data_IF_417258136349
#
_entry.id   IF_417258136349
#
_cell.length_a   1.000
_cell.length_b   1.000
_cell.length_c   1.000
_cell.angle_alpha   90.00
_cell.angle_beta   90.00
_cell.angle_gamma   90.00
#
_symmetry.space_group_name_H-M   'P 1'
#
loop_
_entity.id
_entity.type
_entity.pdbx_description
1 polymer ?
#
# COMPACT_ATOMS: atom_id res chain seq x y z
N UNK A 1 -30.27 -15.50 10.29
CA UNK A 1 -29.12 -14.76 11.04
C UNK A 1 -29.06 -14.49 12.56
N UNK A 2 -28.97 -15.70 12.87
CA UNK A 2 -29.20 -15.80 14.14
C UNK A 2 -27.49 -15.81 14.88
N UNK A 3 -27.04 -15.95 14.13
CA UNK A 3 -25.20 -15.85 14.72
C UNK A 3 -24.89 -14.38 14.74
N UNK A 4 -25.58 -13.33 13.79
CA UNK A 4 -25.46 -11.53 14.13
C UNK A 4 -25.14 -11.59 15.00
N UNK A 5 -26.01 -11.35 16.24
CA UNK A 5 -25.62 -10.72 17.34
C UNK A 5 -23.79 -11.42 18.59
N UNK A 6 -23.67 -12.67 17.92
CA UNK A 6 -22.36 -13.44 18.31
C UNK A 6 -21.61 -13.01 18.12
N UNK A 7 -21.36 -12.60 16.67
CA UNK A 7 -20.71 -12.24 15.71
C UNK A 7 -20.08 -10.53 16.49
N UNK A 8 -21.49 -9.94 16.47
CA UNK A 8 -20.66 -8.20 17.38
C UNK A 8 -20.62 -8.24 18.35
N UNK A 9 -20.84 -8.99 19.32
CA UNK A 9 -20.50 -9.16 20.78
C UNK A 9 -18.94 -9.90 20.62
N UNK A 10 -18.46 -10.89 20.10
CA UNK A 10 -17.07 -10.90 19.71
C UNK A 10 -16.35 -9.32 19.12
N UNK A 11 -16.69 -9.06 18.28
CA UNK A 11 -15.97 -7.92 17.35
C UNK A 11 -15.88 -6.88 18.62
N UNK A 12 -16.52 -6.67 19.49
CA UNK A 12 -15.82 -5.78 20.36
C UNK A 12 -14.43 -5.71 21.25
N UNK A 13 -14.61 -6.93 21.70
CA UNK A 13 -13.22 -7.53 22.49
C UNK A 13 -12.14 -7.12 21.47
N UNK A 14 -12.27 -7.09 19.97
CA UNK A 14 -11.50 -6.70 19.13
C UNK A 14 -10.74 -5.39 18.87
N UNK A 15 -11.74 -4.43 19.53
CA UNK A 15 -11.66 -3.10 19.41
C UNK A 15 -10.23 -2.60 19.37
N UNK A 16 -9.51 -2.87 20.15
CA UNK A 16 -7.73 -2.18 19.65
C UNK A 16 -7.46 -2.47 18.62
N UNK A 17 -7.47 -3.59 17.79
CA UNK A 17 -7.41 -3.70 16.35
C UNK A 17 -8.31 -3.19 15.19
N UNK A 18 -9.30 -2.77 15.23
CA UNK A 18 -10.42 -1.80 14.32
C UNK A 18 -9.61 -0.52 13.85
N UNK A 19 -9.62 -1.29 12.48
CA UNK A 19 -8.72 -0.32 11.66
C UNK A 19 -9.21 1.77 11.44
N UNK A 20 -10.57 1.40 12.05
CA UNK A 20 -10.89 2.89 11.80
C UNK A 20 -11.05 3.42 10.33
N UNK A 21 -11.65 2.78 9.81
CA UNK A 21 -12.13 3.06 8.47
C UNK A 21 -13.66 3.53 8.21
N UNK A 22 -13.99 4.56 8.83
CA UNK A 22 -15.66 5.36 9.07
C UNK A 22 -16.66 4.84 8.03
N UNK A 23 -16.03 4.33 6.37
CA UNK A 23 -16.97 4.54 5.32
C UNK A 23 -16.86 3.99 4.46
N UNK A 24 -16.96 3.06 3.20
CA UNK A 24 -16.30 3.39 1.48
C UNK A 24 -15.92 4.78 1.12
N UNK A 25 -14.76 4.53 0.54
CA UNK A 25 -14.25 5.67 -0.02
C UNK A 25 -14.03 5.50 -1.61
N UNK A 26 -14.52 6.25 -2.34
CA UNK A 26 -13.99 6.34 -3.74
C UNK A 26 -13.23 6.29 -4.39
N UNK A 27 -11.96 6.39 -3.56
CA UNK A 27 -10.60 7.10 -3.68
C UNK A 27 -9.95 5.47 -4.31
N UNK A 28 -10.53 4.08 -4.15
CA UNK A 28 -10.18 3.03 -4.06
C UNK A 28 -9.96 2.54 -5.97
N UNK A 29 -10.85 3.62 -6.83
CA UNK A 29 -10.90 3.63 -8.03
C UNK A 29 -9.55 4.39 -8.51
N UNK A 30 -8.87 5.01 -7.65
CA UNK A 30 -7.90 5.92 -7.95
C UNK A 30 -6.44 4.51 -7.43
N UNK A 31 -6.15 4.82 -6.85
CA UNK A 31 -5.16 3.88 -5.62
C UNK A 31 -5.51 1.99 -5.75
N UNK A 32 -6.56 1.57 -6.45
CA UNK A 32 -6.51 0.29 -6.83
C UNK A 32 -5.57 -0.68 -5.29
N UNK A 33 -5.82 -0.11 -3.85
CA UNK A 33 -5.13 -0.88 -3.15
C UNK A 33 -6.44 -1.57 -2.22
N UNK A 34 -6.15 -3.19 -2.35
CA UNK A 34 -6.92 -4.15 -1.83
C UNK A 34 -7.36 -3.81 -0.23
N UNK A 35 -8.48 -3.82 0.22
CA UNK A 35 -8.88 -3.85 1.71
C UNK A 35 -7.86 -4.29 2.82
N UNK A 36 -7.66 -5.18 2.51
CA UNK A 36 -6.52 -5.93 3.56
C UNK A 36 -5.12 -5.32 3.35
N UNK A 37 -4.70 -5.08 2.35
CA UNK A 37 -3.58 -3.98 2.16
C UNK A 37 -3.84 -2.70 2.45
N UNK A 38 -4.83 -1.94 2.06
CA UNK A 38 -5.37 -0.98 2.73
C UNK A 38 -5.08 -0.23 4.58
N UNK A 39 -5.87 -1.72 5.01
CA UNK A 39 -5.70 -1.77 6.68
C UNK A 39 -4.49 -1.79 7.19
N UNK A 40 -3.77 -2.57 6.59
CA UNK A 40 -2.13 -2.69 7.20
C UNK A 40 -1.41 -2.01 6.30
N UNK A 41 -1.36 -0.58 5.38
CA UNK A 41 -0.62 0.27 4.58
C UNK A 41 -0.89 1.37 5.66
N UNK A 42 -1.99 1.57 6.50
CA UNK A 42 -2.17 2.69 7.10
C UNK A 42 -1.35 2.30 8.67
N UNK A 43 -1.65 1.03 9.18
CA UNK A 43 -1.17 0.92 10.36
C UNK A 43 0.86 1.03 10.24
N UNK A 44 1.43 0.31 9.87
CA UNK A 44 2.70 0.98 8.64
C UNK A 44 2.76 2.19 8.64
N UNK A 45 2.04 3.40 8.26
CA UNK A 45 1.91 4.49 8.19
C UNK A 45 2.17 5.28 9.59
N UNK A 46 1.44 4.63 10.04
CA UNK A 46 1.16 4.91 11.99
C UNK A 46 2.86 5.18 11.98
N UNK A 47 2.89 3.80 12.08
CA UNK A 47 4.30 3.41 12.74
C UNK A 47 5.14 4.60 12.20
N UNK A 48 5.54 4.97 10.87
CA UNK A 48 6.28 5.33 10.36
C UNK A 48 6.28 7.23 10.71
N UNK A 49 5.46 7.39 11.51
CA UNK A 49 5.01 8.78 11.70
C UNK A 49 4.36 9.59 10.57
N UNK A 50 3.82 9.07 9.95
CA UNK A 50 3.18 9.21 8.66
C UNK A 50 1.80 9.47 8.69
N UNK A 51 0.85 8.83 9.76
CA UNK A 51 -0.14 8.40 10.21
C UNK A 51 -0.94 9.81 9.39
N UNK A 52 -0.82 10.53 9.28
CA UNK A 52 -1.55 12.32 9.35
C UNK A 52 -1.19 12.61 7.38
N UNK A 53 -0.35 11.93 7.17
CA UNK A 53 0.01 12.05 5.24
C UNK A 53 -0.74 10.91 4.90
N UNK A 54 -1.63 10.11 5.52
CA UNK A 54 -2.18 8.87 4.88
C UNK A 54 -2.31 9.06 2.95
N UNK A 55 -2.54 10.42 2.49
CA UNK A 55 -3.65 10.40 1.17
C UNK A 55 -2.22 10.91 0.67
N UNK A 56 -1.06 11.14 1.27
CA UNK A 56 0.04 11.18 0.07
C UNK A 56 0.53 9.81 0.21
N UNK A 57 0.32 8.82 0.89
CA UNK A 57 0.61 7.21 0.34
C UNK A 57 0.01 6.86 -0.16
N UNK A 58 -1.51 7.02 -0.54
CA UNK A 58 -2.44 6.84 -1.25
C UNK A 58 -2.15 6.97 -2.66
N UNK A 59 -1.89 8.22 -2.93
CA UNK A 59 -1.22 8.99 -4.52
C UNK A 59 -0.10 8.62 -4.59
N UNK A 60 1.03 8.55 -3.28
CA UNK A 60 2.14 7.72 -4.18
C UNK A 60 2.22 6.39 -4.12
N UNK A 61 0.77 5.69 -3.71
CA UNK A 61 1.12 4.11 -4.24
C UNK A 61 0.12 4.12 -5.33
N UNK A 62 -0.79 5.10 -5.86
CA UNK A 62 -1.27 5.04 -7.26
C UNK A 62 0.12 5.49 -8.47
N UNK A 63 1.04 5.94 -8.04
CA UNK A 63 1.93 7.12 -8.41
C UNK A 63 3.16 5.76 -8.83
N UNK A 64 3.70 4.79 -7.98
CA UNK A 64 4.27 3.65 -7.94
C UNK A 64 4.18 2.49 -8.55
N UNK A 65 2.63 2.04 -8.45
CA UNK A 65 1.91 1.48 -9.37
C UNK A 65 2.50 1.56 -11.00
N UNK A 66 2.03 2.99 -11.86
CA UNK A 66 1.89 3.59 -12.68
C UNK A 66 3.77 3.18 -13.21
N UNK A 67 4.59 3.78 -12.29
CA UNK A 67 5.77 3.45 -12.67
C UNK A 67 6.31 1.99 -12.67
N UNK A 68 5.36 0.92 -11.87
CA UNK A 68 5.94 -0.51 -11.78
C UNK A 68 5.36 -1.23 -13.06
N UNK A 69 5.04 -0.23 -14.00
CA UNK A 69 3.66 -0.56 -15.51
C UNK A 69 2.89 -1.43 -14.80
N UNK A 70 1.81 -0.58 -14.30
CA UNK A 70 0.49 -1.09 -13.64
C UNK A 70 0.58 -2.36 -13.57
N UNK A 71 1.07 -3.02 -12.03
CA UNK A 71 0.91 -4.46 -11.84
C UNK A 71 -0.54 -4.67 -11.43
N UNK A 72 -0.59 -5.69 -11.54
CA UNK A 72 -1.78 -6.63 -10.82
C UNK A 72 -1.91 -6.62 -9.37
N UNK A 73 -2.36 -6.02 -8.74
CA UNK A 73 -1.85 -5.79 -6.96
C UNK A 73 -2.83 -6.76 -6.33
N UNK A 74 -2.12 -7.98 -5.52
CA UNK A 74 -2.38 -8.58 -4.89
C UNK A 74 -1.90 -9.32 -3.95
N UNK A 75 -1.39 -9.78 -3.06
CA UNK A 75 -0.55 -10.58 -2.11
C UNK A 75 0.45 -11.61 -3.12
N UNK A 76 1.26 -11.43 -3.17
CA UNK A 76 1.95 -10.47 -2.66
C UNK A 76 2.95 -9.07 -3.35
N UNK A 77 2.03 -9.22 -4.65
CA UNK A 77 2.64 -7.75 -5.31
C UNK A 77 2.37 -6.57 -4.93
N UNK A 78 1.49 -6.38 -4.29
CA UNK A 78 0.08 -5.42 -3.93
C UNK A 78 1.51 -4.99 -2.57
N UNK A 79 2.00 -5.18 -2.06
CA UNK A 79 2.83 -5.09 -0.41
C UNK A 79 4.41 -4.38 -1.38
N UNK A 80 4.86 -5.13 -2.88
CA UNK A 80 5.74 -3.91 -3.20
C UNK A 80 5.40 -2.91 -3.70
N UNK A 81 4.48 -2.55 -4.01
CA UNK A 81 3.67 -1.26 -4.44
C UNK A 81 3.88 -0.45 -3.08
N UNK A 82 2.96 -1.17 -2.14
CA UNK A 82 3.04 -0.43 -0.84
C UNK A 82 4.09 0.10 0.25
N UNK A 83 5.70 -0.89 0.05
CA UNK A 83 6.72 -0.47 0.62
C UNK A 83 7.41 0.90 -0.26
N UNK A 84 7.17 0.79 -1.66
CA UNK A 84 7.87 1.92 -1.91
C UNK A 84 6.96 3.10 -2.04
N UNK A 85 5.54 3.26 -2.23
CA UNK A 85 5.27 4.03 -1.77
C UNK A 85 5.43 4.84 -0.37
N UNK A 86 5.45 3.77 0.73
CA UNK A 86 5.93 4.37 2.02
C UNK A 86 6.90 5.22 2.15
N UNK A 87 8.16 4.32 1.62
CA UNK A 87 9.59 4.51 1.45
C UNK A 87 9.63 6.08 0.69
N UNK A 88 9.07 6.49 -0.22
CA UNK A 88 9.35 7.27 -0.95
C UNK A 88 8.61 8.99 -0.37
N UNK A 89 7.47 8.72 0.49
CA UNK A 89 6.50 9.63 1.29
C UNK A 89 7.50 9.79 2.73
N UNK A 90 8.27 8.51 2.79
CA UNK A 90 8.97 8.73 4.34
C UNK A 90 10.38 9.76 4.01
N UNK A 91 10.92 9.43 2.91
CA UNK A 91 12.04 10.16 2.43
C UNK A 91 12.04 11.49 2.20
N UNK A 92 10.43 11.75 1.76
CA UNK A 92 10.43 13.54 1.03
C UNK A 92 10.63 13.31 -0.36
N UNK A 93 10.54 12.30 -0.91
CA UNK A 93 11.10 12.34 -2.41
C UNK A 93 9.79 12.18 -3.43
N UNK A 94 9.75 12.81 -4.60
CA UNK A 94 8.25 12.96 -5.14
C UNK A 94 8.68 12.14 -6.37
N UNK A 95 7.67 11.10 -6.67
CA UNK A 95 7.78 9.70 -7.59
C UNK A 95 8.17 10.69 -8.89
N UNK A 96 8.22 12.04 -9.16
CA UNK A 96 8.78 12.21 -10.73
C UNK A 96 10.54 12.70 -10.41
N UNK A 97 11.01 12.86 -9.41
CA UNK A 97 12.41 13.08 -8.74
C UNK A 97 12.94 11.34 -8.77
N UNK A 98 12.15 10.81 -8.09
CA UNK A 98 12.70 9.56 -8.26
C UNK A 98 12.51 8.42 -9.78
N UNK A 99 11.93 9.10 -10.71
CA UNK A 99 11.44 8.52 -11.59
C UNK A 99 12.39 9.23 -12.38
N UNK A 100 12.74 10.20 -12.78
CA UNK A 100 14.35 11.00 -13.09
C UNK A 100 15.24 10.58 -12.59
N UNK A 101 15.76 10.34 -11.38
CA UNK A 101 17.01 9.50 -11.52
C UNK A 101 17.35 8.38 -10.29
N UNK A 102 16.33 7.10 -10.45
CA UNK A 102 16.33 6.29 -9.46
C UNK A 102 17.17 5.80 -8.54
N UNK A 103 18.75 6.00 -9.27
CA UNK A 103 19.74 4.82 -8.61
C UNK A 103 20.44 6.20 -7.84
N UNK A 104 19.98 7.60 -7.49
CA UNK A 104 20.13 8.25 -6.18
C UNK A 104 19.72 7.67 -5.13
N UNK A 105 18.33 6.89 -5.15
CA UNK A 105 17.49 6.62 -3.82
C UNK A 105 17.70 5.00 -3.82
N UNK A 106 18.21 4.40 -2.05
CA UNK A 106 17.36 3.42 -1.67
C UNK A 106 16.01 3.43 -1.91
N UNK A 107 16.11 1.44 -2.44
CA UNK A 107 14.55 0.97 -2.53
C UNK A 107 14.16 0.27 -1.71
N UNK A 108 13.38 -0.60 -1.09
CA UNK A 108 12.90 -1.73 -0.34
C UNK A 108 13.08 -3.24 -0.97
N UNK A 109 13.77 -3.66 -0.49
CA UNK A 109 14.00 -5.22 -0.57
C UNK A 109 13.20 -5.97 -1.14
N UNK A 110 11.34 -5.70 -1.17
CA UNK A 110 10.48 -5.96 -1.74
C UNK A 110 9.96 -5.57 -3.19
N UNK A 111 11.19 -4.27 -3.19
CA UNK A 111 11.26 -3.52 -4.53
C UNK A 111 12.21 -4.77 -5.31
N UNK A 112 13.42 -4.47 -4.79
CA UNK A 112 14.62 -5.11 -5.70
C UNK A 112 14.04 -6.71 -6.11
N UNK A 113 13.74 -7.57 -4.99
CA UNK A 113 13.45 -8.61 -5.39
C UNK A 113 12.19 -9.24 -6.66
N UNK A 114 11.10 -8.03 -6.20
CA UNK A 114 10.29 -7.81 -7.78
C UNK A 114 11.02 -7.77 -8.85
N UNK A 115 11.53 -6.70 -9.27
CA UNK A 115 12.47 -6.37 -10.51
C UNK A 115 13.46 -7.21 -10.85
N UNK A 116 13.89 -8.54 -9.81
CA UNK A 116 14.77 -9.53 -10.37
C UNK A 116 13.78 -10.67 -10.60
N UNK A 117 12.73 -10.72 -10.74
CA UNK A 117 11.71 -11.47 -11.11
C UNK A 117 11.42 -12.24 -9.99
N UNK A 118 11.72 -11.83 -8.69
CA UNK A 118 11.15 -13.38 -7.91
C UNK A 118 9.91 -13.53 -7.41
N UNK A 119 9.15 -12.38 -7.71
CA UNK A 119 7.88 -12.88 -8.21
C UNK A 119 6.83 -13.08 -9.61
N UNK A 120 8.19 -13.87 -10.28
CA UNK A 120 7.75 -13.93 -11.97
C UNK A 120 7.69 -12.50 -12.65
N UNK A 121 6.97 -12.36 -13.75
CA UNK A 121 6.89 -11.60 -14.84
C UNK A 121 5.49 -11.07 -15.38
N UNK A 122 5.69 -9.36 -15.02
CA UNK A 122 4.60 -8.19 -15.25
C UNK A 122 3.46 -8.73 -16.49
N UNK A 123 2.74 -8.82 -16.84
CA UNK A 123 1.82 -9.38 -17.73
C UNK A 123 2.46 -8.45 -18.95
N UNK A 124 2.66 -6.98 -18.91
CA UNK A 124 3.37 -6.56 -19.66
C UNK A 124 4.72 -6.34 -20.24
N UNK A 125 5.41 -7.33 -19.35
CA UNK A 125 7.29 -7.24 -19.77
C UNK A 125 7.48 -6.57 -18.37
N UNK A 126 8.77 -6.15 -18.58
CA UNK A 126 9.88 -5.02 -17.65
C UNK A 126 9.78 -3.99 -18.60
#
# INVERSE_FOLDING_TARGET
CDLEPYWEAIRKVYAPFESGLPAPTGRVYTHEIPGGQLSNLRQQAIALGLGDRFEDVEKAYADADRLLGRLIKVTPSSKVVGDLALHLVGAGVSMEDFAADPGKFDIPDSVIGFLRGDLGTPAGGW
#
